data_IF_193623542661
#
_entry.id   IF_193623542661
#
_cell.length_a   1.000
_cell.length_b   1.000
_cell.length_c   1.000
_cell.angle_alpha   90.00
_cell.angle_beta   90.00
_cell.angle_gamma   90.00
#
_symmetry.space_group_name_H-M   'P 1'
#
loop_
_entity.id
_entity.type
_entity.pdbx_description
1 polymer ?
#
# COMPACT_ATOMS: atom_id res chain seq x y z
N UNK A 1 -11.51 -12.95 1.64
CA UNK A 1 -12.12 -13.01 0.22
C UNK A 1 -11.26 -13.90 -0.73
N UNK A 2 -11.93 -14.19 -2.07
CA UNK A 2 -11.48 -15.19 -3.13
C UNK A 2 -10.29 -13.77 -4.21
N UNK A 3 -9.60 -14.14 -4.18
CA UNK A 3 -8.16 -13.84 -4.80
C UNK A 3 -8.76 -12.96 -6.16
N UNK A 4 -10.07 -13.00 -6.97
CA UNK A 4 -10.66 -12.84 -8.41
C UNK A 4 -11.40 -11.15 -7.69
N UNK A 5 -11.91 -11.39 -6.04
CA UNK A 5 -12.55 -10.06 -6.15
C UNK A 5 -11.53 -9.17 -5.28
N UNK A 6 -10.07 -9.42 -5.11
CA UNK A 6 -9.46 -8.16 -4.45
C UNK A 6 -9.46 -6.60 -5.28
N UNK A 7 -9.87 -5.74 -4.43
CA UNK A 7 -9.62 -4.54 -4.94
C UNK A 7 -8.14 -4.24 -5.52
N UNK A 8 -7.71 -4.04 -6.79
CA UNK A 8 -7.14 -3.15 -7.43
C UNK A 8 -6.53 -2.52 -7.10
N UNK A 9 -7.33 -1.39 -6.55
CA UNK A 9 -6.36 0.19 -5.94
C UNK A 9 -5.81 -0.27 -4.53
N UNK A 10 -5.55 -1.44 -3.70
CA UNK A 10 -4.72 -2.32 -2.59
C UNK A 10 -3.97 -2.74 -2.75
N UNK A 11 -2.35 -2.48 -2.35
CA UNK A 11 -1.68 -3.03 -2.20
C UNK A 11 -1.54 -4.60 -1.91
N UNK A 12 -1.60 -5.47 -2.78
CA UNK A 12 -1.75 -7.28 -1.91
C UNK A 12 -1.00 -7.34 -0.86
N UNK A 13 -1.96 -8.77 -0.09
CA UNK A 13 -1.64 -8.85 1.19
C UNK A 13 -0.05 -9.28 1.42
N UNK A 14 0.42 -10.28 0.34
CA UNK A 14 2.08 -10.50 0.49
C UNK A 14 2.68 -9.16 0.53
N UNK A 15 2.88 -8.16 -0.38
CA UNK A 15 3.28 -6.84 -0.37
C UNK A 15 3.35 -6.02 0.96
N UNK A 16 1.93 -6.29 1.81
CA UNK A 16 1.69 -5.23 2.85
C UNK A 16 1.86 -6.25 3.63
N UNK A 17 2.77 -7.37 3.85
CA UNK A 17 3.25 -8.00 5.59
C UNK A 17 4.95 -7.75 5.09
N UNK A 18 5.46 -7.51 3.82
CA UNK A 18 6.71 -6.62 3.43
C UNK A 18 6.52 -5.52 4.03
N UNK A 19 5.86 -4.77 3.67
CA UNK A 19 5.63 -3.30 3.92
C UNK A 19 5.85 -3.12 5.79
N UNK A 20 5.18 -4.19 6.40
CA UNK A 20 5.02 -4.07 8.01
C UNK A 20 6.60 -4.81 8.06
N UNK A 21 7.04 -5.46 7.86
CA UNK A 21 8.02 -5.85 8.13
C UNK A 21 9.92 -4.66 7.58
N UNK A 22 9.28 -3.82 6.81
CA UNK A 22 10.16 -2.74 6.95
C UNK A 22 9.85 -1.30 7.79
N UNK A 23 8.62 -1.73 8.45
CA UNK A 23 8.14 -0.78 9.28
C UNK A 23 7.28 0.39 9.36
N UNK A 24 6.53 0.05 7.52
CA UNK A 24 5.50 0.96 7.33
C UNK A 24 4.41 1.06 8.55
N UNK A 25 4.29 2.28 8.53
CA UNK A 25 3.14 2.84 9.98
C UNK A 25 2.58 3.79 9.62
N UNK A 26 2.22 3.83 8.72
CA UNK A 26 1.09 4.32 8.46
C UNK A 26 -0.94 4.44 8.23
N UNK A 27 -1.11 5.61 8.77
CA UNK A 27 -3.10 5.11 8.66
C UNK A 27 -3.86 4.52 7.78
N UNK A 28 -4.43 3.29 7.73
CA UNK A 28 -4.79 2.69 6.74
C UNK A 28 -6.29 2.10 7.71
N UNK A 29 -7.35 2.14 6.36
CA UNK A 29 -8.81 1.96 6.76
C UNK A 29 -8.77 0.41 7.14
N UNK A 30 -8.51 -0.40 6.14
CA UNK A 30 -8.16 -1.66 5.98
C UNK A 30 -6.93 -2.76 6.44
N UNK A 31 -7.19 -3.39 7.05
CA UNK A 31 -6.50 -4.17 8.02
C UNK A 31 -6.97 -6.05 7.65
N UNK A 32 -5.58 -6.54 7.47
CA UNK A 32 -5.71 -8.29 7.63
C UNK A 32 -5.78 -8.81 8.91
N UNK A 33 -6.68 -9.56 9.82
CA UNK A 33 -6.63 -10.00 10.38
C UNK A 33 -5.95 -11.46 10.82
N UNK A 34 -4.99 -11.69 11.31
CA UNK A 34 -4.40 -12.83 11.42
C UNK A 34 -5.15 -14.33 12.06
N UNK A 35 -5.63 -13.49 12.99
CA UNK A 35 -6.66 -14.72 14.07
C UNK A 35 -8.10 -15.30 13.25
N UNK A 36 -8.96 -14.34 12.32
CA UNK A 36 -10.01 -14.93 11.53
C UNK A 36 -9.71 -14.85 10.18
N UNK A 37 -8.50 -14.42 9.90
CA UNK A 37 -7.81 -14.75 8.57
C UNK A 37 -8.52 -13.80 6.93
N UNK A 38 -8.75 -12.66 7.70
CA UNK A 38 -9.55 -11.77 6.81
C UNK A 38 -9.42 -10.59 6.77
N UNK A 39 -9.64 -9.84 5.37
CA UNK A 39 -9.57 -8.23 5.13
C UNK A 39 -10.71 -7.38 6.06
N UNK A 40 -10.82 -6.75 7.13
CA UNK A 40 -11.79 -5.85 7.70
C UNK A 40 -11.57 -4.91 7.33
N UNK A 41 -12.45 -4.04 7.13
CA UNK A 41 -12.89 -2.64 7.68
C UNK A 41 -13.97 -2.70 9.04
N UNK A 42 -13.50 -1.72 9.77
CA UNK A 42 -14.08 -1.18 11.03
C UNK A 42 -14.91 -0.11 11.00
N UNK A 43 -15.95 -0.50 11.66
CA UNK A 43 -16.74 0.72 11.41
C UNK A 43 -17.74 0.52 12.70
N UNK A 44 -17.72 1.75 13.75
CA UNK A 44 -18.41 1.83 14.67
C UNK A 44 -19.75 2.19 14.43
N UNK A 45 -20.57 1.41 14.31
CA UNK A 45 -22.18 1.93 13.86
C UNK A 45 -23.30 2.08 15.16
N UNK A 46 -23.48 3.39 15.63
CA UNK A 46 -24.24 4.12 16.54
C UNK A 46 -25.88 3.63 16.28
N UNK A 47 -26.12 2.42 16.52
CA UNK A 47 -27.49 2.48 16.36
C UNK A 47 -28.47 2.89 17.18
N UNK A 48 -29.24 4.13 17.07
CA UNK A 48 -30.37 4.59 17.38
C UNK A 48 -31.62 3.83 17.13
N UNK A 49 -32.51 3.42 17.85
CA UNK A 49 -33.62 2.44 17.98
C UNK A 49 -34.94 3.73 16.77
N UNK A 50 -34.72 3.30 15.55
CA UNK A 50 -35.51 3.51 14.24
C UNK A 50 -34.92 3.98 13.15
N UNK A 51 -35.84 3.44 12.54
CA UNK A 51 -36.28 3.48 11.10
C UNK A 51 -34.95 3.45 9.51
N UNK A 52 -35.24 3.36 8.40
CA UNK A 52 -34.61 2.97 7.34
C UNK A 52 -34.45 4.14 6.70
N UNK A 53 -32.88 4.47 6.88
CA UNK A 53 -32.63 5.62 6.15
C UNK A 53 -31.10 5.37 5.76
N UNK A 54 -30.08 5.89 5.11
CA UNK A 54 -29.59 5.97 4.40
C UNK A 54 -28.48 6.97 5.46
N UNK A 55 -27.53 6.15 5.91
CA UNK A 55 -26.38 6.86 6.67
C UNK A 55 -25.29 7.18 6.57
N UNK A 56 -25.14 8.21 6.86
CA UNK A 56 -23.58 8.62 6.34
C UNK A 56 -22.53 9.21 7.45
N UNK A 57 -21.24 8.16 7.51
CA UNK A 57 -20.68 8.40 8.68
C UNK A 57 -19.42 9.29 8.23
N UNK A 58 -19.23 10.29 8.64
CA UNK A 58 -18.33 11.50 8.50
C UNK A 58 -16.59 10.13 8.32
N UNK A 59 -15.80 10.65 7.30
CA UNK A 59 -14.29 10.03 7.10
C UNK A 59 -13.49 9.82 8.41
N UNK A 60 -13.60 10.93 9.34
CA UNK A 60 -12.97 11.27 10.45
C UNK A 60 -13.54 10.50 11.33
N UNK A 61 -14.68 9.61 10.89
CA UNK A 61 -15.10 8.71 12.57
C UNK A 61 -14.71 7.92 11.95
N UNK A 62 -14.17 6.93 11.05
CA UNK A 62 -13.14 5.44 10.54
C UNK A 62 -11.80 5.28 11.39
N UNK A 63 -11.98 4.26 11.44
CA UNK A 63 -10.82 3.79 12.50
C UNK A 63 -10.16 3.40 11.68
N UNK A 64 -8.70 4.59 11.89
CA UNK A 64 -7.50 4.30 10.94
C UNK A 64 -6.48 2.97 12.41
N UNK A 65 -5.68 2.37 11.84
CA UNK A 65 -4.59 1.26 11.96
C UNK A 65 -3.53 1.44 11.42
N UNK A 66 -2.54 1.09 12.62
CA UNK A 66 -1.53 1.09 12.25
C UNK A 66 -0.66 0.12 12.19
N UNK A 67 0.60 -0.11 12.06
CA UNK A 67 1.23 -1.55 11.84
C UNK A 67 2.07 -2.08 13.96
N UNK A 68 2.06 -0.76 13.82
CA UNK A 68 3.39 -0.52 15.08
C UNK A 68 2.38 -1.24 16.58
N UNK A 69 2.99 -1.69 17.03
CA UNK A 69 2.55 -2.42 18.55
C UNK A 69 1.34 -3.42 18.11
N UNK A 70 0.84 -3.88 16.90
CA UNK A 70 -0.04 -4.74 16.84
C UNK A 70 0.38 -5.94 16.47
N UNK A 71 0.60 -7.47 16.64
CA UNK A 71 1.24 -8.23 15.95
C UNK A 71 0.41 -9.21 15.13
N UNK A 72 -0.91 -8.96 15.58
CA UNK A 72 -1.90 -10.20 14.99
C UNK A 72 -2.51 -9.14 13.71
N UNK A 73 -2.37 -7.60 13.61
CA UNK A 73 -2.96 -7.26 12.17
C UNK A 73 -2.28 -6.94 11.34
N UNK A 74 -2.16 -6.43 9.94
CA UNK A 74 -1.35 -6.24 9.18
C UNK A 74 -1.87 -5.13 8.10
N UNK A 75 -1.69 -3.80 8.55
CA UNK A 75 -2.62 -2.67 7.46
C UNK A 75 -2.52 -2.97 5.70
N UNK A 76 -3.64 -2.58 5.41
CA UNK A 76 -3.49 -2.89 3.83
C UNK A 76 -3.59 -1.31 3.10
N UNK A 77 -3.06 -0.86 2.62
CA UNK A 77 -2.58 0.07 2.02
C UNK A 77 -2.87 0.13 1.22
N UNK A 78 -3.76 1.42 0.44
CA UNK A 78 -3.63 1.41 -0.98
C UNK A 78 -1.77 1.61 -1.65
N UNK A 79 -2.20 1.80 -3.04
CA UNK A 79 -1.16 2.34 -3.74
C UNK A 79 -0.33 3.28 -3.62
N UNK A 80 -1.69 4.42 -3.23
CA UNK A 80 -1.18 5.95 -3.21
C UNK A 80 0.10 6.00 -1.32
N UNK A 81 -0.55 5.33 -0.52
CA UNK A 81 -0.31 5.45 0.46
C UNK A 81 1.41 4.84 0.51
N UNK A 82 1.29 3.99 0.33
CA UNK A 82 2.62 2.76 0.17
C UNK A 82 3.73 3.49 -0.79
N UNK A 83 3.29 4.40 -1.54
CA UNK A 83 4.82 5.18 -2.42
C UNK A 83 4.80 6.58 -1.55
N UNK A 84 3.45 6.85 -0.85
CA UNK A 84 4.02 7.91 0.07
C UNK A 84 4.77 7.69 1.18
N UNK A 85 4.91 6.60 1.44
CA UNK A 85 5.46 6.64 2.58
C UNK A 85 7.23 6.68 2.21
N UNK A 86 7.24 6.36 1.06
CA UNK A 86 8.58 5.98 0.17
C UNK A 86 9.41 7.10 0.00
N UNK A 87 8.81 7.82 -0.12
CA UNK A 87 8.73 9.17 -0.78
C UNK A 87 9.08 10.28 0.53
N UNK A 88 8.41 10.09 1.49
CA UNK A 88 8.80 10.63 2.79
C UNK A 88 10.16 10.30 3.27
N UNK A 89 10.76 9.21 2.62
CA UNK A 89 12.01 8.89 3.21
C UNK A 89 12.84 8.99 2.03
N UNK A 90 12.56 9.81 1.06
CA UNK A 90 13.76 10.48 -0.15
C UNK A 90 13.64 9.04 -1.06
N UNK A 91 12.86 7.90 -1.59
CA UNK A 91 12.38 7.36 -2.30
C UNK A 91 11.92 7.83 -3.42
N UNK A 92 11.98 8.11 -4.28
CA UNK A 92 11.00 8.69 -5.67
C UNK A 92 10.63 7.41 -6.75
N UNK A 93 9.82 6.43 -6.77
CA UNK A 93 9.32 5.86 -7.63
C UNK A 93 8.26 6.46 -8.65
N UNK A 94 8.34 6.76 -10.27
CA UNK A 94 7.98 6.94 -10.88
C UNK A 94 7.39 5.73 -12.14
N UNK A 95 6.24 6.26 -12.83
CA UNK A 95 5.38 5.62 -14.26
C UNK A 95 5.65 6.32 -15.12
N UNK A 96 6.28 5.90 -15.74
CA UNK A 96 5.99 6.67 -17.13
C UNK A 96 5.29 6.02 -18.56
N UNK A 97 4.30 5.95 -19.45
CA UNK A 97 3.72 5.61 -20.39
C UNK A 97 4.19 5.64 -21.77
N UNK A 98 5.21 4.69 -22.08
CA UNK A 98 5.51 4.50 -23.61
C UNK A 98 4.60 4.05 -24.61
N UNK A 99 5.03 4.00 -26.05
CA UNK A 99 4.85 3.21 -26.65
C UNK A 99 4.81 1.69 -26.85
N UNK A 100 5.78 1.35 -26.11
CA UNK A 100 6.10 0.02 -25.55
C UNK A 100 5.55 -0.68 -24.55
N UNK A 101 4.84 0.27 -23.97
CA UNK A 101 4.19 -0.21 -22.05
C UNK A 101 4.65 0.80 -21.30
N UNK A 102 4.86 0.22 -19.85
CA UNK A 102 4.92 0.97 -18.80
C UNK A 102 6.30 1.28 -18.45
N UNK A 103 7.18 2.26 -18.49
CA UNK A 103 8.25 2.18 -17.67
C UNK A 103 8.60 2.84 -16.19
N UNK A 104 9.36 2.31 -15.72
CA UNK A 104 9.24 2.48 -14.10
C UNK A 104 10.61 2.58 -13.82
N UNK A 105 11.13 3.90 -12.88
CA UNK A 105 12.13 4.23 -12.54
C UNK A 105 12.39 4.80 -10.99
N UNK A 106 13.08 4.59 -10.47
CA UNK A 106 13.40 5.32 -8.90
C UNK A 106 14.42 6.07 -8.79
N UNK A 107 14.23 7.68 -8.45
CA UNK A 107 15.09 8.10 -7.78
C UNK A 107 15.27 8.68 -6.00
N UNK A 108 16.69 8.34 -6.33
CA UNK A 108 16.59 8.92 -4.34
C UNK A 108 17.65 10.04 -4.28
N UNK A 109 17.30 11.04 -3.13
CA UNK A 109 17.96 12.37 -2.71
C UNK A 109 20.42 11.66 -2.75
N UNK A 110 20.12 10.66 -2.16
CA UNK A 110 21.59 10.04 -1.77
C UNK A 110 21.78 9.27 -2.67
N UNK A 111 21.55 8.76 -4.08
CA UNK A 111 22.60 8.06 -5.25
C UNK A 111 22.58 9.72 -6.52
N UNK A 112 23.12 10.18 -6.29
CA UNK A 112 23.72 11.42 -7.54
C UNK A 112 22.81 11.39 -8.64
N UNK A 113 21.73 11.15 -9.35
CA UNK A 113 20.74 11.09 -10.34
C UNK A 113 21.04 9.69 -11.40
N UNK A 114 21.33 8.76 -10.23
CA UNK A 114 22.63 7.89 -10.48
C UNK A 114 22.18 6.26 -10.05
N UNK A 115 21.15 6.07 -10.59
CA UNK A 115 20.50 4.48 -11.03
C UNK A 115 19.06 4.16 -11.61
N UNK A 116 19.07 4.92 -13.02
CA UNK A 116 17.65 4.95 -13.49
C UNK A 116 17.52 3.48 -13.68
N UNK A 117 16.91 2.40 -12.35
CA UNK A 117 16.47 1.30 -12.97
C UNK A 117 15.03 1.22 -13.81
N UNK A 118 15.91 1.01 -14.56
CA UNK A 118 14.47 0.94 -15.63
C UNK A 118 14.49 -0.39 -15.88
N UNK A 119 13.03 -1.11 -15.32
CA UNK A 119 12.76 -2.49 -14.81
C UNK A 119 11.77 -2.55 -15.76
N UNK A 120 11.80 -3.13 -16.84
CA UNK A 120 10.71 -4.04 -18.20
C UNK A 120 9.61 -3.13 -18.46
N UNK A 121 9.79 -3.22 -19.81
CA UNK A 121 9.03 -3.16 -20.42
C UNK A 121 7.71 -3.72 -20.14
N UNK A 122 6.48 -3.37 -18.80
CA UNK A 122 5.39 -4.18 -18.71
C UNK A 122 4.58 -3.51 -19.56
N UNK A 123 3.97 -4.94 -20.19
CA UNK A 123 2.87 -4.66 -20.98
C UNK A 123 1.47 -3.56 -20.35
N UNK A 124 1.48 -3.85 -18.83
CA UNK A 124 0.38 -3.50 -17.93
C UNK A 124 0.70 -2.38 -16.55
N UNK A 125 -0.03 -1.37 -16.65
CA UNK A 125 0.56 -0.18 -15.71
C UNK A 125 0.37 -1.02 -13.90
N UNK A 126 -0.62 -1.62 -14.26
CA UNK A 126 -0.32 -2.53 -12.65
C UNK A 126 0.81 -3.04 -12.44
N UNK A 127 1.13 -3.80 -13.38
CA UNK A 127 2.63 -4.63 -13.65
C UNK A 127 3.83 -3.82 -13.13
N UNK A 128 4.08 -2.59 -13.36
CA UNK A 128 5.27 -2.08 -13.77
C UNK A 128 5.24 -1.24 -12.50
N UNK A 129 3.57 -1.02 -11.60
CA UNK A 129 3.38 -0.25 -10.26
C UNK A 129 3.82 -0.99 -9.52
N UNK A 130 3.33 -2.78 -9.70
CA UNK A 130 4.02 -3.55 -8.88
C UNK A 130 4.98 -3.90 -8.52
N UNK A 131 6.10 -3.94 -9.41
CA UNK A 131 7.69 -4.46 -9.70
C UNK A 131 8.04 -3.31 -8.95
N UNK A 132 7.87 -1.52 -8.92
CA UNK A 132 8.14 -0.46 -8.32
C UNK A 132 8.01 -0.74 -7.11
N UNK A 133 7.15 -0.67 -6.36
CA UNK A 133 6.86 -1.15 -5.01
C UNK A 133 7.64 -2.45 -4.36
N UNK A 134 8.01 -3.39 -4.98
CA UNK A 134 8.54 -4.51 -4.56
C UNK A 134 9.81 -3.90 -4.93
N UNK A 135 10.61 -3.22 -5.66
CA UNK A 135 12.36 -2.51 -5.89
C UNK A 135 12.39 -1.75 -4.92
N UNK A 136 11.20 -0.76 -4.82
CA UNK A 136 11.25 -0.11 -3.29
C UNK A 136 11.70 -0.48 -2.27
N UNK A 137 10.72 -1.73 -1.74
CA UNK A 137 10.95 -2.42 -0.75
C UNK A 137 12.60 -3.13 -0.45
N UNK A 138 12.71 -3.97 -1.89
CA UNK A 138 14.22 -4.40 -1.51
C UNK A 138 15.26 -3.05 -1.40
N UNK A 139 15.22 -2.05 -1.88
CA UNK A 139 16.13 -0.81 -2.00
C UNK A 139 16.24 -0.63 -0.62
N UNK A 140 15.20 -0.38 0.20
CA UNK A 140 15.22 0.18 1.53
C UNK A 140 15.32 -1.30 2.65
N UNK A 141 15.13 -2.55 2.52
CA UNK A 141 15.81 -3.33 3.07
C UNK A 141 17.52 -3.13 3.32
N UNK A 142 17.77 -3.61 2.09
CA UNK A 142 19.67 -3.54 1.90
C UNK A 142 19.72 -1.81 2.29
N UNK A 143 19.68 -0.75 2.26
CA UNK A 143 19.72 0.56 3.20
C UNK A 143 20.11 0.63 4.04
N UNK A 144 19.22 -0.26 5.47
CA UNK A 144 18.22 -0.13 6.35
C UNK A 144 18.61 -1.45 6.92
N UNK A 145 19.86 -2.25 6.72
CA UNK A 145 20.29 -3.79 7.37
C UNK A 145 21.60 -3.60 7.75
#
# INVERSE_FOLDING_TARGET
MKIEQYPTWLVPLDIAKELKEIGFNEPCILYYDRNIGEILLEITVVASEKCMFKWYEPLEEFNFFYNKGIKNYITIPTWEQALAWFRAKGYYGNLEATSKGTSAYIFTPKLDFGECWEFAYEKHYEKAREALLLKLIDLYKVANQ
#
